data_IF_860876836648
#
_entry.id   IF_860876836648
#
_cell.length_a   1.000
_cell.length_b   1.000
_cell.length_c   1.000
_cell.angle_alpha   90.00
_cell.angle_beta   90.00
_cell.angle_gamma   90.00
#
_symmetry.space_group_name_H-M   'P 1'
#
loop_
_entity.id
_entity.type
_entity.pdbx_description
1 polymer ?
#
# COMPACT_ATOMS: atom_id res chain seq x y z
N UNK A 1 39.33 -20.39 27.72
CA UNK A 1 38.84 -20.30 26.27
C UNK A 1 37.20 -19.71 26.22
N UNK A 2 37.17 -18.27 25.53
CA UNK A 2 35.91 -17.55 25.91
C UNK A 2 35.27 -18.25 24.40
N UNK A 3 33.78 -18.79 24.71
CA UNK A 3 33.13 -19.06 23.76
C UNK A 3 32.88 -18.16 22.70
N UNK A 4 33.54 -18.11 21.09
CA UNK A 4 33.08 -17.27 20.28
C UNK A 4 31.72 -16.58 20.40
N UNK A 5 31.78 -15.51 20.16
CA UNK A 5 30.39 -14.72 19.92
C UNK A 5 29.81 -15.38 18.97
N UNK A 6 28.89 -15.25 18.77
CA UNK A 6 27.95 -15.84 18.08
C UNK A 6 27.49 -14.44 16.59
N UNK A 7 28.41 -15.57 15.22
CA UNK A 7 27.87 -14.56 13.70
C UNK A 7 26.90 -13.56 14.17
N UNK A 8 27.30 -12.04 13.72
CA UNK A 8 25.84 -10.87 14.05
C UNK A 8 24.90 -11.28 13.33
N UNK A 9 24.01 -11.24 12.94
CA UNK A 9 22.79 -11.56 12.11
C UNK A 9 22.57 -11.00 10.96
N UNK A 10 22.81 -11.86 9.79
CA UNK A 10 23.04 -11.07 8.27
C UNK A 10 22.44 -10.06 8.29
N UNK A 11 22.72 -8.66 7.82
CA UNK A 11 22.27 -7.37 8.03
C UNK A 11 21.13 -7.36 6.49
N UNK A 12 19.86 -7.26 7.10
CA UNK A 12 18.16 -6.92 6.51
C UNK A 12 19.08 -6.61 4.85
N UNK A 13 18.60 -6.94 3.68
CA UNK A 13 18.85 -6.78 2.42
C UNK A 13 18.05 -5.06 2.54
N UNK A 14 19.02 -4.27 1.76
CA UNK A 14 17.30 -3.04 1.22
C UNK A 14 17.46 -2.74 -0.35
N UNK A 15 16.41 -3.02 -0.89
CA UNK A 15 15.85 -2.67 -1.86
C UNK A 15 15.83 -1.31 -2.43
N UNK A 16 16.12 -0.36 -2.75
CA UNK A 16 16.28 0.92 -3.63
C UNK A 16 15.50 1.21 -4.53
N UNK A 17 15.34 0.32 -5.03
CA UNK A 17 14.27 0.23 -5.97
C UNK A 17 13.26 0.40 -5.88
N UNK A 18 12.79 -0.06 -4.87
CA UNK A 18 11.23 -0.68 -4.30
C UNK A 18 10.58 0.87 -3.72
N UNK A 19 11.20 1.54 -3.51
CA UNK A 19 11.15 3.31 -3.44
C UNK A 19 10.34 3.46 -4.67
N UNK A 20 11.09 3.47 -5.58
CA UNK A 20 11.08 4.21 -6.90
C UNK A 20 9.69 3.46 -7.24
N UNK A 21 9.28 2.39 -7.16
CA UNK A 21 8.07 1.65 -7.69
C UNK A 21 7.00 2.06 -6.74
N UNK A 22 7.22 2.46 -5.16
CA UNK A 22 6.13 3.11 -4.49
C UNK A 22 5.65 4.23 -4.96
N UNK A 23 6.61 4.97 -5.58
CA UNK A 23 6.02 6.16 -6.37
C UNK A 23 4.98 6.31 -7.75
N UNK A 24 5.36 5.34 -8.34
CA UNK A 24 4.34 5.41 -9.69
C UNK A 24 3.20 4.73 -9.81
N UNK A 25 3.47 3.48 -8.20
CA UNK A 25 1.87 2.82 -7.90
C UNK A 25 1.05 4.13 -7.22
N UNK A 26 1.57 5.11 -6.44
CA UNK A 26 0.98 6.44 -6.14
C UNK A 26 0.47 6.84 -7.11
N UNK A 27 1.16 7.40 -7.98
CA UNK A 27 0.92 8.03 -9.53
C UNK A 27 -0.55 7.88 -10.56
N UNK A 28 -0.53 6.37 -10.06
CA UNK A 28 -1.53 5.34 -10.50
C UNK A 28 -3.09 5.59 -9.90
N UNK A 29 -3.07 5.86 -8.72
CA UNK A 29 -3.89 5.28 -7.82
C UNK A 29 -4.53 7.55 -8.08
N UNK A 30 -3.61 8.12 -7.79
CA UNK A 30 -3.72 9.93 -8.10
C UNK A 30 -4.16 9.83 -9.27
N UNK A 31 -3.92 9.11 -10.25
CA UNK A 31 -4.39 9.62 -11.62
C UNK A 31 -5.67 9.23 -11.96
N UNK A 32 -6.41 8.18 -10.61
CA UNK A 32 -7.55 7.53 -10.82
C UNK A 32 -8.69 8.72 -10.40
N UNK A 33 -8.17 9.27 -9.06
CA UNK A 33 -9.07 10.37 -8.55
C UNK A 33 -8.87 11.32 -8.85
N UNK A 34 -8.10 12.22 -9.84
CA UNK A 34 -8.06 13.43 -10.17
C UNK A 34 -9.19 13.04 -11.70
N UNK A 35 -10.09 14.36 -11.25
CA UNK A 35 -11.29 14.57 -11.93
C UNK A 35 -10.73 15.24 -13.57
N UNK A 36 -10.32 13.84 -14.53
CA UNK A 36 -9.97 14.17 -15.88
C UNK A 36 -11.23 14.63 -17.02
N UNK A 37 -11.74 15.52 -17.44
CA UNK A 37 -13.14 16.14 -17.95
C UNK A 37 -12.73 15.79 -19.69
N UNK A 38 -11.32 15.67 -19.76
CA UNK A 38 -11.02 15.19 -21.38
C UNK A 38 -11.10 14.05 -21.82
N UNK A 39 -11.61 14.13 -23.06
CA UNK A 39 -11.65 12.30 -24.14
C UNK A 39 -10.31 12.22 -24.20
N UNK A 40 -9.66 12.77 -24.08
CA UNK A 40 -8.02 12.29 -24.51
C UNK A 40 -7.96 10.52 -23.75
N UNK A 41 -7.74 10.12 -25.43
CA UNK A 41 -7.50 8.67 -25.15
C UNK A 41 -6.37 8.10 -23.98
N UNK A 42 -5.48 9.02 -23.96
CA UNK A 42 -4.20 8.11 -23.34
C UNK A 42 -4.12 8.45 -21.56
N UNK A 43 -4.84 9.72 -21.56
CA UNK A 43 -5.06 10.43 -19.75
C UNK A 43 -6.77 9.42 -19.44
N UNK A 44 -7.30 9.25 -20.15
CA UNK A 44 -8.33 8.20 -20.06
C UNK A 44 -7.84 6.77 -19.47
N UNK A 45 -6.79 5.86 -20.05
CA UNK A 45 -6.33 5.09 -19.49
C UNK A 45 -5.64 4.94 -18.64
N UNK A 46 -4.92 6.22 -18.61
CA UNK A 46 -4.20 6.43 -16.43
C UNK A 46 -5.55 6.18 -15.62
N UNK A 47 -6.38 6.55 -15.93
CA UNK A 47 -7.75 6.71 -15.16
C UNK A 47 -8.40 5.52 -15.07
N UNK A 48 -8.58 4.78 -15.59
CA UNK A 48 -8.70 2.97 -15.67
C UNK A 48 -8.17 2.88 -15.06
N UNK A 49 -9.31 1.89 -13.80
CA UNK A 49 -8.76 0.96 -12.79
C UNK A 49 -7.80 0.96 -12.25
N UNK A 50 -8.17 2.37 -11.29
CA UNK A 50 -7.21 2.87 -10.13
C UNK A 50 -6.66 2.26 -9.47
N UNK A 51 -7.59 1.39 -8.74
CA UNK A 51 -7.42 0.83 -7.66
C UNK A 51 -6.25 -0.22 -7.60
N UNK A 52 -6.04 -0.90 -8.92
CA UNK A 52 -4.68 -1.75 -9.28
C UNK A 52 -3.58 -1.15 -8.20
N UNK A 53 -3.37 0.31 -8.36
CA UNK A 53 -2.17 0.84 -7.74
C UNK A 53 -2.37 0.69 -6.36
N UNK A 54 -3.64 0.43 -5.60
CA UNK A 54 -3.67 -0.43 -3.81
C UNK A 54 -2.99 -1.44 -3.86
N UNK A 55 -3.81 -2.52 -5.03
CA UNK A 55 -3.33 -3.86 -5.32
C UNK A 55 -1.52 -3.91 -5.22
N UNK A 56 -0.94 -2.92 -5.80
CA UNK A 56 0.69 -3.04 -5.42
C UNK A 56 1.11 -2.62 -4.55
N UNK A 57 0.44 -2.02 -3.86
CA UNK A 57 0.78 -1.37 -2.26
C UNK A 57 0.61 -2.82 -1.26
N UNK A 58 -0.32 -3.73 -1.56
CA UNK A 58 -0.63 -4.39 -0.87
C UNK A 58 0.16 -5.91 -1.64
N UNK A 59 0.22 -6.24 -2.44
CA UNK A 59 1.56 -7.39 -2.86
C UNK A 59 2.79 -6.63 -2.40
N UNK A 60 3.54 -5.35 -2.38
CA UNK A 60 4.66 -4.81 -1.80
C UNK A 60 4.58 -5.26 0.03
N UNK A 61 3.44 -4.62 0.51
CA UNK A 61 3.64 -4.84 2.59
C UNK A 61 3.41 -6.56 2.33
N UNK A 62 2.63 -7.56 1.50
CA UNK A 62 3.19 -9.06 1.55
C UNK A 62 4.19 -9.55 1.58
N UNK A 63 5.29 -9.12 0.44
CA UNK A 63 6.69 -8.97 0.06
C UNK A 63 7.79 -8.65 1.51
N UNK A 64 7.62 -7.41 1.74
CA UNK A 64 7.96 -6.28 2.37
C UNK A 64 8.19 -7.42 4.21
N UNK A 65 6.87 -7.14 4.21
CA UNK A 65 6.41 -8.36 5.71
C UNK A 65 6.64 -9.40 5.90
N UNK A 66 6.51 -10.34 5.01
CA UNK A 66 6.87 -11.69 5.22
C UNK A 66 8.21 -12.19 5.10
N UNK A 67 9.01 -10.72 3.95
CA UNK A 67 10.64 -10.81 4.24
C UNK A 67 11.73 -10.66 5.60
N UNK A 68 10.98 -9.60 6.02
CA UNK A 68 11.29 -9.06 7.68
C UNK A 68 11.25 -10.01 8.48
N UNK A 69 10.14 -10.84 8.76
CA UNK A 69 9.59 -11.48 9.83
C UNK A 69 10.25 -12.92 9.65
N UNK A 70 10.48 -13.71 8.04
CA UNK A 70 11.11 -14.46 8.03
C UNK A 70 12.52 -14.76 8.57
N UNK A 71 13.48 -13.37 8.01
CA UNK A 71 14.72 -12.77 8.06
C UNK A 71 14.79 -12.78 9.51
N UNK A 72 13.93 -12.35 10.55
CA UNK A 72 13.56 -12.14 12.22
C UNK A 72 14.13 -13.86 12.80
N UNK A 73 13.51 -14.58 11.82
CA UNK A 73 13.20 -15.98 12.19
C UNK A 73 14.20 -16.76 12.31
N UNK A 74 14.75 -16.70 10.91
CA UNK A 74 15.69 -17.23 10.61
C UNK A 74 17.32 -16.44 11.64
N UNK A 75 17.19 -15.48 11.87
CA UNK A 75 18.22 -14.69 12.23
C UNK A 75 17.77 -14.98 13.83
N UNK A 76 17.06 -15.25 14.49
CA UNK A 76 17.03 -14.98 16.28
C UNK A 76 15.82 -16.43 16.76
N UNK A 77 15.14 -17.22 15.79
CA UNK A 77 14.34 -18.07 16.28
C UNK A 77 12.77 -18.01 16.61
N UNK A 78 12.71 -16.36 16.83
CA UNK A 78 11.31 -15.98 16.77
C UNK A 78 11.46 -14.76 16.29
N UNK A 79 10.10 -14.45 15.63
CA UNK A 79 9.82 -13.21 15.50
C UNK A 79 9.65 -12.09 16.23
N UNK A 80 9.66 -11.03 16.26
CA UNK A 80 10.30 -9.63 17.35
C UNK A 80 8.80 -8.91 17.10
N UNK A 81 7.58 -9.48 17.46
CA UNK A 81 6.69 -8.85 17.30
C UNK A 81 6.45 -7.38 17.88
N UNK A 82 6.56 -7.21 19.28
CA UNK A 82 7.06 -5.88 19.69
C UNK A 82 7.68 -4.77 18.57
N UNK A 83 8.86 -5.53 18.81
CA UNK A 83 9.69 -3.92 17.57
C UNK A 83 9.14 -3.97 16.41
N UNK A 84 8.52 -4.95 15.84
CA UNK A 84 7.93 -5.28 14.52
C UNK A 84 6.32 -4.01 14.77
N UNK A 85 5.16 -4.29 15.44
CA UNK A 85 4.43 -3.23 15.55
C UNK A 85 4.84 -2.03 15.69
N UNK A 86 5.30 -1.74 17.00
CA UNK A 86 5.91 -0.34 17.33
C UNK A 86 6.67 0.52 16.18
N UNK A 87 7.28 -0.21 15.14
CA UNK A 87 7.81 0.38 14.02
C UNK A 87 6.78 0.38 12.61
N UNK A 88 5.37 -0.35 12.52
CA UNK A 88 4.46 0.72 11.53
C UNK A 88 3.51 0.74 12.63
N UNK A 89 3.19 0.98 13.65
CA UNK A 89 2.38 2.29 14.23
C UNK A 89 3.10 3.50 14.25
N UNK A 90 4.09 3.93 14.46
CA UNK A 90 5.13 4.90 14.51
C UNK A 90 5.23 5.33 13.24
N UNK A 91 4.98 4.62 11.91
CA UNK A 91 4.80 4.97 10.82
C UNK A 91 3.50 5.39 10.24
N UNK A 92 2.77 4.83 10.40
CA UNK A 92 1.36 4.87 10.06
C UNK A 92 0.66 5.89 10.53
N UNK A 93 0.21 5.40 12.14
CA UNK A 93 -0.84 5.68 12.64
C UNK A 93 -0.78 7.80 13.28
N UNK A 94 0.50 8.28 13.52
CA UNK A 94 0.76 9.18 13.60
C UNK A 94 -0.08 9.99 12.16
N UNK A 95 0.02 9.71 11.11
CA UNK A 95 -0.66 10.66 9.59
C UNK A 95 -1.94 10.35 9.88
N UNK A 96 -2.65 8.65 9.79
CA UNK A 96 -3.69 8.29 9.79
C UNK A 96 -4.19 9.06 10.59
N UNK A 97 -3.97 9.22 11.68
CA UNK A 97 -4.89 9.73 13.16
C UNK A 97 -4.95 11.20 12.90
N UNK A 98 -3.67 11.98 12.69
CA UNK A 98 -3.78 13.42 11.41
C UNK A 98 -5.60 13.40 10.58
N UNK A 99 -5.72 12.50 9.66
CA UNK A 99 -6.24 12.51 8.51
C UNK A 99 -7.67 12.60 9.42
N UNK A 100 -7.69 11.67 10.36
CA UNK A 100 -9.12 11.22 11.08
C UNK A 100 -9.78 12.67 11.80
N UNK A 101 -8.77 13.25 12.53
CA UNK A 101 -8.45 14.25 13.31
C UNK A 101 -9.32 15.35 12.78
N UNK A 102 -8.90 15.70 11.35
CA UNK A 102 -9.21 16.82 10.51
C UNK A 102 -10.58 16.43 9.98
N UNK A 103 -10.68 15.09 9.73
CA UNK A 103 -12.18 14.67 8.89
C UNK A 103 -13.37 15.24 9.94
N UNK A 104 -12.87 14.86 11.19
CA UNK A 104 -14.06 15.01 12.25
C UNK A 104 -13.84 16.31 12.85
N UNK A 105 -12.95 17.04 12.80
CA UNK A 105 -12.46 18.21 13.59
C UNK A 105 -12.51 19.79 12.38
N UNK A 106 -13.15 19.32 11.50
CA UNK A 106 -12.95 20.71 10.52
C UNK A 106 -14.20 21.01 10.62
N UNK A 107 -14.61 22.84 10.87
CA UNK A 107 -15.90 23.42 11.31
C UNK A 107 -16.34 23.45 9.79
N UNK A 108 -17.74 23.19 9.55
CA UNK A 108 -18.17 22.85 8.80
C UNK A 108 -18.58 23.99 7.72
N UNK A 109 -18.60 25.22 8.22
CA UNK A 109 -17.87 26.17 6.99
C UNK A 109 -16.49 26.37 6.26
N UNK A 110 -15.80 25.79 7.38
CA UNK A 110 -14.10 25.48 6.39
C UNK A 110 -14.82 24.14 5.30
N UNK A 111 -15.37 23.18 6.03
CA UNK A 111 -15.26 21.86 5.23
C UNK A 111 -15.73 22.17 4.08
N UNK A 112 -17.37 22.65 4.36
CA UNK A 112 -17.80 23.38 2.74
C UNK A 112 -16.85 24.25 2.21
N UNK A 113 -16.38 24.99 2.39
CA UNK A 113 -15.43 26.05 2.01
C UNK A 113 -14.83 25.25 0.80
N UNK A 114 -13.57 24.05 1.37
CA UNK A 114 -13.19 23.25 0.37
C UNK A 114 -13.45 22.28 -0.02
N UNK A 115 -14.94 22.11 0.15
CA UNK A 115 -16.34 20.58 -0.73
C UNK A 115 -15.99 19.93 -0.41
N UNK A 116 -15.45 19.73 1.18
CA UNK A 116 -15.88 18.34 2.39
C UNK A 116 -17.55 18.50 2.67
N UNK A 117 -17.93 16.67 2.57
CA UNK A 117 -19.28 17.60 3.35
C UNK A 117 -19.71 15.75 3.91
N UNK A 118 -19.30 16.36 5.15
CA UNK A 118 -19.17 14.68 6.34
C UNK A 118 -20.31 13.93 5.73
N UNK A 119 -21.70 14.41 5.81
CA UNK A 119 -23.20 13.56 5.11
C UNK A 119 -23.25 13.84 4.01
N UNK A 120 -22.76 12.93 3.00
CA UNK A 120 -23.82 13.10 1.83
C UNK A 120 -23.86 11.92 0.39
N UNK A 121 -24.56 11.75 -0.15
CA UNK A 121 -24.83 10.67 -0.71
C UNK A 121 -25.27 9.28 -0.16
N UNK A 122 -25.89 8.98 0.98
CA UNK A 122 -26.12 8.25 2.34
C UNK A 122 -25.28 7.27 3.05
N UNK A 123 -23.57 8.26 2.90
CA UNK A 123 -22.55 7.67 3.71
C UNK A 123 -22.52 8.36 5.26
N UNK A 124 -22.59 8.14 5.97
CA UNK A 124 -22.88 8.72 7.55
C UNK A 124 -21.42 8.14 8.19
N UNK A 125 -20.51 9.33 8.53
CA UNK A 125 -19.19 8.92 9.05
C UNK A 125 -19.51 8.64 10.77
N UNK A 126 -18.72 7.43 11.78
CA UNK A 126 -18.84 7.14 12.74
C UNK A 126 -17.25 6.95 12.80
N UNK A 127 -16.69 7.87 13.90
CA UNK A 127 -15.60 8.42 14.11
C UNK A 127 -15.07 6.86 15.25
N UNK A 128 -15.97 6.28 15.44
CA UNK A 128 -15.35 5.10 16.22
C UNK A 128 -14.99 3.92 15.27
N UNK A 129 -15.42 3.68 14.31
CA UNK A 129 -14.69 3.30 12.80
C UNK A 129 -13.26 3.88 12.70
N UNK A 130 -13.92 4.98 12.28
CA UNK A 130 -12.29 5.48 11.82
C UNK A 130 -10.72 5.10 12.63
N UNK A 131 -11.26 5.59 14.24
CA UNK A 131 -10.79 5.72 15.52
C UNK A 131 -9.73 3.99 15.66
N UNK A 132 -11.41 3.11 15.37
CA UNK A 132 -10.36 1.65 15.43
C UNK A 132 -10.32 0.77 14.35
N UNK A 133 -9.37 1.60 12.84
CA UNK A 133 -9.57 1.10 11.80
C UNK A 133 -10.19 -0.21 11.22
N UNK A 134 -11.47 0.52 11.17
CA UNK A 134 -12.84 -0.08 10.79
C UNK A 134 -13.34 0.29 9.40
N UNK A 135 -12.76 1.24 8.84
CA UNK A 135 -13.96 2.55 7.94
C UNK A 135 -13.98 1.32 6.75
N UNK A 136 -13.45 0.25 6.95
CA UNK A 136 -13.40 -0.30 5.70
C UNK A 136 -14.81 -1.06 5.53
N UNK A 137 -14.98 -1.57 6.82
CA UNK A 137 -15.99 -2.39 7.17
C UNK A 137 -17.45 -1.56 7.52
N UNK A 138 -17.11 -0.15 7.86
CA UNK A 138 -18.15 0.48 8.14
C UNK A 138 -18.44 1.00 6.60
N UNK A 139 -17.97 0.78 5.35
CA UNK A 139 -17.81 1.35 4.05
C UNK A 139 -18.82 -0.20 3.66
N UNK A 140 -18.70 -0.91 3.88
CA UNK A 140 -19.54 -2.34 3.40
C UNK A 140 -20.66 -2.49 4.29
N UNK A 141 -20.73 -2.13 4.96
CA UNK A 141 -22.07 -2.12 6.08
C UNK A 141 -23.29 -1.03 5.30
N UNK A 142 -22.63 0.12 5.13
CA UNK A 142 -23.33 1.23 4.63
C UNK A 142 -23.49 0.64 2.83
N UNK A 143 -22.87 0.24 2.10
CA UNK A 143 -22.72 0.23 0.96
C UNK A 143 -22.77 1.09 0.12
N UNK A 144 -21.56 2.24 0.29
CA UNK A 144 -21.20 3.19 0.27
C UNK A 144 -19.53 3.96 0.59
N UNK A 145 -19.17 4.97 -0.29
CA UNK A 145 -18.31 5.32 -0.04
C UNK A 145 -18.18 6.56 0.54
N UNK A 146 -17.11 7.42 1.20
CA UNK A 146 -17.05 8.67 1.86
C UNK A 146 -16.52 9.61 1.03
N UNK A 147 -17.06 9.79 -0.08
CA UNK A 147 -16.42 10.03 -1.12
C UNK A 147 -16.10 12.00 -1.39
N UNK A 148 -16.89 12.23 -0.45
CA UNK A 148 -16.60 14.01 -0.35
C UNK A 148 -15.69 14.25 0.94
N UNK A 149 -15.30 13.25 1.98
CA UNK A 149 -14.52 13.44 2.84
C UNK A 149 -12.83 13.28 2.86
N UNK A 150 -12.05 13.39 3.79
CA UNK A 150 -10.73 12.70 4.00
C UNK A 150 -10.28 11.55 3.77
N UNK A 151 -11.60 11.23 4.35
CA UNK A 151 -11.69 9.44 4.46
C UNK A 151 -11.77 8.85 3.28
N UNK A 152 -11.96 9.10 2.07
CA UNK A 152 -12.38 8.55 1.23
C UNK A 152 -11.51 7.13 0.61
N UNK A 153 -10.17 7.66 1.02
CA UNK A 153 -8.83 6.26 0.74
C UNK A 153 -8.36 6.05 2.05
N UNK A 154 -9.10 6.12 3.49
CA UNK A 154 -8.57 5.29 4.32
C UNK A 154 -8.90 3.72 4.75
N UNK A 155 -10.55 3.17 3.56
CA UNK A 155 -10.39 1.77 4.07
C UNK A 155 -9.08 0.90 4.00
N UNK A 156 -8.20 1.34 2.78
CA UNK A 156 -7.00 0.58 2.07
C UNK A 156 -6.30 0.46 3.24
N UNK A 157 -6.16 1.64 4.20
CA UNK A 157 -4.88 1.66 5.51
C UNK A 157 -5.82 0.92 6.38
N UNK A 158 -6.64 0.78 6.74
CA UNK A 158 -7.30 -0.11 7.85
C UNK A 158 -7.43 -1.49 7.20
N UNK A 159 -7.25 -2.28 5.83
CA UNK A 159 -6.70 -3.23 5.65
C UNK A 159 -5.04 -3.86 5.90
N UNK A 160 -4.52 -2.57 5.80
CA UNK A 160 -2.89 -2.75 5.72
C UNK A 160 -2.99 -3.28 7.28
N UNK A 161 -3.21 -2.41 8.31
CA UNK A 161 -3.45 -2.47 9.51
C UNK A 161 -4.00 -3.99 9.98
N UNK A 162 -5.16 -4.01 9.48
CA UNK A 162 -5.40 -5.76 9.76
C UNK A 162 -4.57 -6.94 9.64
N UNK A 163 -4.01 -6.58 8.28
CA UNK A 163 -2.29 -7.27 7.27
C UNK A 163 -1.84 -6.99 8.12
N UNK A 164 -0.83 -5.97 8.99
CA UNK A 164 0.26 -6.52 9.89
C UNK A 164 0.10 -7.30 11.02
N UNK A 165 -1.30 -6.47 11.85
CA UNK A 165 -1.68 -7.57 13.18
C UNK A 165 -1.95 -8.75 13.07
N UNK A 166 -2.69 -9.34 12.04
CA UNK A 166 -2.78 -11.07 11.87
C UNK A 166 -1.57 -11.59 11.17
N UNK A 167 -0.66 -10.61 10.15
CA UNK A 167 0.67 -11.70 9.53
C UNK A 167 1.60 -12.17 10.73
N UNK A 168 1.89 -10.83 11.72
CA UNK A 168 2.80 -10.96 12.56
C UNK A 168 2.60 -12.13 13.27
N UNK A 169 1.16 -11.98 14.19
CA UNK A 169 0.61 -13.26 14.91
C UNK A 169 0.83 -14.49 14.10
N UNK A 170 0.33 -14.50 13.45
CA UNK A 170 0.33 -15.75 12.24
C UNK A 170 2.04 -16.31 12.28
N UNK A 171 2.68 -15.84 11.22
CA UNK A 171 4.14 -16.09 11.86
C UNK A 171 4.93 -15.94 12.88
N UNK A 172 4.78 -15.60 14.14
CA UNK A 172 4.91 -15.76 15.03
C UNK A 172 4.54 -17.51 15.61
N UNK A 173 3.82 -17.63 15.27
CA UNK A 173 2.79 -19.01 15.86
C UNK A 173 3.64 -19.76 14.92
N UNK A 174 3.51 -20.19 13.62
CA UNK A 174 4.02 -20.93 12.57
C UNK A 174 5.38 -21.34 12.68
N UNK A 175 5.38 -22.69 12.63
CA UNK A 175 7.16 -22.74 12.45
C UNK A 175 7.53 -22.94 10.82
N UNK A 176 8.64 -22.73 11.17
CA UNK A 176 9.57 -21.83 9.72
C UNK A 176 8.93 -22.80 8.33
N UNK A 177 9.20 -24.33 8.23
CA UNK A 177 8.75 -24.75 7.28
C UNK A 177 7.11 -24.94 7.13
N UNK A 178 6.19 -24.29 7.86
CA UNK A 178 4.87 -24.35 7.69
C UNK A 178 4.13 -22.64 6.84
N UNK A 179 5.36 -21.89 7.05
CA UNK A 179 4.68 -20.59 6.80
C UNK A 179 4.62 -20.73 4.44
N UNK A 180 5.57 -21.54 4.40
CA UNK A 180 5.10 -21.55 3.11
C UNK A 180 3.60 -22.14 2.24
N UNK A 181 3.37 -23.38 3.37
CA UNK A 181 2.24 -23.72 2.96
C UNK A 181 1.04 -23.08 3.53
N UNK A 182 1.16 -21.99 4.57
CA UNK A 182 0.39 -20.85 5.04
C UNK A 182 -0.20 -20.02 3.80
N UNK A 183 0.98 -19.51 3.15
CA UNK A 183 0.64 -18.88 2.30
C UNK A 183 0.22 -19.10 0.43
N UNK A 184 0.61 -20.32 0.67
CA UNK A 184 -0.15 -20.99 -0.78
C UNK A 184 -1.66 -21.11 -0.25
N UNK A 185 -1.82 -21.57 1.61
CA UNK A 185 -3.36 -21.72 1.52
C UNK A 185 -4.25 -20.43 1.46
N UNK A 186 -3.66 -19.52 1.66
CA UNK A 186 -4.80 -17.88 1.58
C UNK A 186 -4.78 -17.75 0.05
N UNK A 187 -3.98 -18.08 -1.26
CA UNK A 187 -5.12 -18.26 -2.44
C UNK A 187 -6.29 -18.71 -2.09
N UNK A 188 -6.37 -20.00 -2.42
CA UNK A 188 -8.01 -20.97 -2.15
C UNK A 188 -8.84 -19.98 -1.21
N UNK A 189 -7.98 -19.57 0.31
CA UNK A 189 -8.98 -19.60 1.00
C UNK A 189 -9.48 -17.90 0.07
N UNK A 190 -8.61 -16.87 0.04
CA UNK A 190 -9.50 -15.54 -0.44
C UNK A 190 -10.46 -15.83 -1.91
N UNK A 191 -10.10 -16.65 -2.65
CA UNK A 191 -10.91 -17.27 -3.65
C UNK A 191 -12.47 -17.81 -2.84
N UNK A 192 -12.33 -18.47 -1.71
CA UNK A 192 -13.45 -18.82 -0.97
C UNK A 192 -14.62 -18.10 -0.35
N UNK A 193 -13.63 -16.99 0.25
CA UNK A 193 -14.41 -15.69 0.89
C UNK A 193 -14.94 -14.83 0.09
N UNK A 194 -14.09 -14.46 -1.27
CA UNK A 194 -15.24 -13.79 -2.16
C UNK A 194 -15.95 -14.39 -2.86
N UNK A 195 -16.28 -15.75 -2.87
CA UNK A 195 -17.68 -16.72 -3.40
C UNK A 195 -18.57 -16.51 -2.37
N UNK A 196 -18.24 -16.57 -0.72
CA UNK A 196 -19.14 -16.18 0.42
C UNK A 196 -19.46 -14.66 0.25
N UNK A 197 -18.68 -13.47 0.41
CA UNK A 197 -18.94 -12.45 0.53
C UNK A 197 -20.59 -12.29 -0.48
N UNK A 198 -21.34 -12.27 -1.37
CA UNK A 198 -22.98 -11.52 -1.07
C UNK A 198 -23.57 -12.42 -0.93
N UNK A 199 -23.14 -13.47 0.14
CA UNK A 199 -24.15 -14.09 0.86
C UNK A 199 -23.89 -13.31 2.27
N UNK A 200 -23.34 -13.05 2.40
CA UNK A 200 -22.59 -11.87 4.10
C UNK A 200 -22.99 -10.73 3.73
N UNK A 201 -22.89 -9.69 3.07
CA UNK A 201 -23.31 -8.44 2.44
C UNK A 201 -23.93 -8.47 1.14
N UNK A 202 -25.37 -9.24 0.89
CA UNK A 202 -26.04 -8.92 -0.03
C UNK A 202 -26.45 -7.87 -0.69
N UNK A 203 -26.16 -6.74 -0.33
CA UNK A 203 -26.42 -5.44 -0.76
C UNK A 203 -25.02 -4.40 -0.98
N UNK A 204 -24.28 -5.39 -0.97
CA UNK A 204 -22.57 -4.74 -1.15
C UNK A 204 -22.51 -5.10 -2.89
N UNK A 205 -22.58 -3.69 -3.55
CA UNK A 205 -22.70 -2.87 -4.86
C UNK A 205 -21.13 -2.37 -4.92
N UNK A 206 -20.66 -1.46 -4.28
CA UNK A 206 -19.99 -0.32 -4.69
C UNK A 206 -18.54 -0.63 -3.83
N UNK A 207 -18.38 -1.53 -3.20
CA UNK A 207 -16.97 -2.09 -2.01
C UNK A 207 -17.02 -3.63 -2.30
N UNK A 208 -17.15 -4.73 -3.13
CA UNK A 208 -16.81 -5.81 -3.69
C UNK A 208 -15.74 -5.74 -3.06
N UNK A 209 -14.97 -6.66 -2.22
CA UNK A 209 -13.71 -7.25 -2.14
C UNK A 209 -12.79 -6.14 -1.25
N UNK A 210 -13.80 -5.43 -0.25
CA UNK A 210 -12.92 -4.47 1.04
C UNK A 210 -12.52 -4.99 1.98
N UNK A 211 -11.95 -6.12 2.50
CA UNK A 211 -11.15 -6.81 3.70
C UNK A 211 -10.05 -7.34 3.63
N UNK A 212 -9.88 -7.95 4.53
CA UNK A 212 -8.55 -8.47 4.25
C UNK A 212 -8.57 -10.09 3.62
N UNK A 213 -9.82 -10.51 4.47
CA UNK A 213 -9.95 -11.86 3.25
C UNK A 213 -10.13 -12.17 2.04
N UNK A 214 -10.65 -11.57 1.60
CA UNK A 214 -10.89 -10.77 0.30
C UNK A 214 -9.43 -10.52 -0.53
N UNK A 215 -8.80 -10.22 0.02
CA UNK A 215 -7.46 -9.76 -0.38
C UNK A 215 -5.89 -10.72 0.49
N UNK A 216 -6.08 -11.81 0.77
CA UNK A 216 -5.69 -12.89 1.46
C UNK A 216 -4.08 -13.22 0.48
N UNK A 217 -5.02 -13.35 -0.77
CA UNK A 217 -4.08 -13.94 -2.14
C UNK A 217 -3.19 -12.81 -2.56
N UNK A 218 -3.73 -11.81 -2.38
CA UNK A 218 -2.88 -10.27 -2.78
C UNK A 218 -1.51 -10.53 -1.85
N UNK A 219 -1.90 -10.38 -0.77
CA UNK A 219 -0.85 -10.47 0.64
C UNK A 219 0.57 -11.35 0.33
N UNK A 220 -0.18 -12.71 0.10
CA UNK A 220 0.47 -14.03 0.11
C UNK A 220 1.25 -13.87 -1.01
N UNK A 221 0.50 -13.92 -2.44
CA UNK A 221 1.65 -13.70 -3.68
C UNK A 221 2.56 -12.82 -3.12
N UNK A 222 3.01 -11.76 -2.95
CA UNK A 222 3.62 -11.18 -2.37
C UNK A 222 4.29 -11.63 -1.00
N UNK A 223 4.37 -12.21 -0.25
CA UNK A 223 4.31 -13.15 1.02
C UNK A 223 5.37 -13.98 0.30
N UNK A 224 4.93 -15.04 -0.58
CA UNK A 224 5.75 -15.82 -1.37
C UNK A 224 6.92 -15.43 -1.62
N UNK A 225 6.90 -14.33 -2.54
CA UNK A 225 8.36 -13.16 -3.20
C UNK A 225 9.28 -13.26 -2.11
N UNK A 226 8.24 -12.50 -0.65
CA UNK A 226 9.29 -12.35 0.52
C UNK A 226 9.91 -13.83 1.34
N UNK A 227 9.28 -14.11 1.15
CA UNK A 227 9.98 -15.91 1.75
C UNK A 227 10.75 -16.63 0.91
N UNK A 228 10.62 -16.31 -0.55
CA UNK A 228 11.79 -16.94 -1.24
C UNK A 228 13.22 -16.25 -1.28
N UNK A 229 13.21 -14.66 -1.12
CA UNK A 229 13.98 -14.16 -0.97
C UNK A 229 14.79 -14.20 0.17
N UNK A 230 13.75 -14.25 1.38
CA UNK A 230 14.75 -14.81 2.93
C UNK A 230 15.57 -15.61 2.72
N UNK A 231 14.36 -16.49 2.12
CA UNK A 231 15.39 -18.32 2.51
C UNK A 231 16.31 -18.28 1.64
N UNK A 232 16.67 -17.76 0.54
CA UNK A 232 17.20 -18.43 -0.67
C UNK A 232 17.79 -17.02 -1.48
N UNK A 233 18.43 -15.75 -1.24
CA UNK A 233 18.23 -15.04 -1.71
C UNK A 233 19.31 -14.78 -3.15
N UNK A 234 20.41 -15.68 -2.86
CA UNK A 234 21.71 -16.11 -3.51
C UNK A 234 20.83 -16.91 -4.83
N UNK A 235 20.37 -18.08 -4.77
CA UNK A 235 19.21 -18.87 -5.94
C UNK A 235 18.50 -17.75 -6.47
N UNK A 236 17.28 -17.28 -5.83
CA UNK A 236 16.76 -15.95 -6.45
C UNK A 236 17.67 -15.43 -6.96
N UNK A 237 18.45 -14.49 -6.76
CA UNK A 237 18.89 -13.38 -7.57
C UNK A 237 19.79 -14.15 -8.83
N UNK A 238 20.18 -15.56 -8.79
CA UNK A 238 20.79 -16.15 -9.90
C UNK A 238 20.07 -16.31 -10.99
N UNK A 239 18.86 -17.40 -10.62
CA UNK A 239 17.65 -17.39 -11.38
C UNK A 239 17.00 -15.84 -12.04
N UNK A 240 16.91 -14.58 -11.70
CA UNK A 240 16.42 -13.40 -11.88
C UNK A 240 17.68 -13.12 -13.18
N UNK A 241 18.51 -12.60 -12.68
CA UNK A 241 19.80 -12.30 -13.53
C UNK A 241 20.20 -13.12 -14.53
N UNK A 242 20.04 -14.71 -14.11
CA UNK A 242 19.87 -15.64 -15.38
C UNK A 242 19.53 -15.51 -16.87
N UNK A 243 18.13 -14.87 -16.36
CA UNK A 243 17.17 -14.73 -17.54
C UNK A 243 17.64 -13.49 -18.58
N UNK A 244 17.49 -13.91 -20.19
CA UNK A 244 17.84 -12.97 -20.76
C UNK A 244 17.51 -11.31 -20.95
N UNK A 245 18.31 -10.44 -20.76
CA UNK A 245 17.99 -8.65 -20.69
C UNK A 245 16.55 -8.71 -21.26
N UNK A 246 16.50 -9.08 -23.18
CA UNK A 246 15.64 -8.52 -23.60
C UNK A 246 14.14 -9.41 -22.84
N UNK A 247 14.41 -10.85 -22.17
CA UNK A 247 13.15 -11.23 -21.89
C UNK A 247 12.70 -10.36 -20.17
N UNK A 248 13.73 -10.00 -19.83
CA UNK A 248 13.56 -9.16 -18.71
C UNK A 248 12.71 -7.72 -18.75
N UNK A 249 13.15 -7.07 -19.71
CA UNK A 249 12.61 -6.00 -20.24
C UNK A 249 11.17 -6.15 -20.84
N UNK A 250 10.63 -7.33 -21.35
CA UNK A 250 9.96 -7.86 -22.08
C UNK A 250 8.49 -8.16 -21.11
N UNK A 251 8.94 -8.46 -19.84
CA UNK A 251 8.00 -9.23 -18.67
C UNK A 251 7.61 -8.04 -18.38
N UNK A 252 8.67 -6.84 -17.62
CA UNK A 252 8.24 -5.43 -17.62
C UNK A 252 7.18 -4.70 -18.21
N UNK A 253 7.71 -4.73 -19.38
CA UNK A 253 6.89 -4.19 -20.30
C UNK A 253 5.35 -4.82 -20.48
N UNK A 254 5.06 -5.85 -20.95
CA UNK A 254 4.26 -6.62 -20.56
C UNK A 254 3.23 -6.36 -19.35
N UNK A 255 3.71 -6.36 -17.73
CA UNK A 255 3.20 -5.98 -16.55
C UNK A 255 2.54 -4.66 -17.17
N UNK A 256 3.80 -3.43 -17.25
CA UNK A 256 3.31 -1.96 -17.40
C UNK A 256 2.11 -1.82 -18.73
N UNK A 257 2.03 -2.89 -19.45
CA UNK A 257 0.66 -2.55 -20.54
C UNK A 257 -0.40 -3.47 -20.06
N UNK A 258 -0.08 -4.74 -19.22
CA UNK A 258 -1.18 -5.00 -18.57
C UNK A 258 -2.11 -3.87 -17.48
N UNK A 259 -0.91 -3.17 -16.65
CA UNK A 259 -1.38 -2.09 -15.87
C UNK A 259 -2.62 -1.21 -16.15
N UNK A 260 -1.65 -0.80 -17.54
CA UNK A 260 -2.59 0.49 -18.06
C UNK A 260 -3.63 0.27 -18.75
N UNK A 261 -3.69 -1.03 -19.43
CA UNK A 261 -4.83 -1.50 -20.68
C UNK A 261 -5.67 -2.71 -19.72
N UNK A 262 -5.61 -2.29 -18.18
CA UNK A 262 -6.21 -3.34 -17.48
C UNK A 262 -7.85 -3.45 -17.60
N UNK A 263 -8.37 -2.57 -17.87
CA UNK A 263 -9.69 -2.78 -17.80
C UNK A 263 -10.38 -3.69 -19.35
N UNK A 264 -9.46 -3.47 -20.47
CA UNK A 264 -9.50 -4.78 -21.61
C UNK A 264 -8.69 -5.71 -21.06
N UNK A 265 -7.62 -6.09 -20.72
CA UNK A 265 -7.24 -7.31 -20.32
C UNK A 265 -7.72 -8.06 -19.13
N UNK A 266 -8.07 -7.45 -18.23
CA UNK A 266 -8.20 -8.25 -16.39
C UNK A 266 -9.52 -7.11 -16.45
N UNK A 267 -10.87 -7.41 -17.12
CA UNK A 267 -12.02 -6.73 -16.76
C UNK A 267 -12.61 -7.29 -16.04
N UNK A 268 -13.46 -6.02 -14.77
CA UNK A 268 -13.92 -6.22 -13.89
C UNK A 268 -15.72 -6.63 -14.54
N UNK A 269 -15.97 -7.67 -14.86
CA UNK A 269 -17.62 -8.08 -14.99
C UNK A 269 -17.96 -8.42 -13.77
N UNK A 270 -19.45 -7.77 -13.28
CA UNK A 270 -20.24 -8.05 -12.15
C UNK A 270 -21.03 -9.22 -12.73
N UNK A 271 -21.04 -10.01 -11.24
CA UNK A 271 -21.08 -11.47 -11.73
C UNK A 271 -20.11 -12.66 -12.33
N UNK A 272 -19.10 -12.37 -12.92
CA UNK A 272 -18.12 -13.20 -13.64
C UNK A 272 -17.20 -14.34 -12.13
N UNK A 273 -17.38 -15.21 -12.44
CA UNK A 273 -16.37 -16.07 -11.86
C UNK A 273 -14.66 -15.64 -12.17
N UNK A 274 -14.40 -14.98 -12.88
CA UNK A 274 -13.66 -14.12 -13.21
C UNK A 274 -12.57 -13.38 -12.08
N UNK A 275 -13.99 -12.62 -11.40
CA UNK A 275 -13.41 -11.85 -10.61
C UNK A 275 -13.30 -12.71 -9.52
N UNK A 276 -13.10 -13.37 -8.81
CA UNK A 276 -12.89 -14.31 -7.81
C UNK A 276 -11.02 -14.40 -7.94
N UNK A 277 -10.76 -14.87 -9.21
CA UNK A 277 -9.24 -15.46 -9.37
C UNK A 277 -8.71 -13.66 -9.79
N UNK A 278 -9.32 -12.52 -9.87
CA UNK A 278 -9.01 -11.55 -10.61
C UNK A 278 -7.54 -11.45 -10.39
N UNK A 279 -8.22 -10.85 -8.38
CA UNK A 279 -6.66 -9.81 -7.96
C UNK A 279 -5.49 -10.56 -7.53
N UNK A 280 -5.66 -11.98 -7.42
CA UNK A 280 -4.12 -12.78 -7.17
C UNK A 280 -3.29 -13.06 -8.82
N UNK A 281 -4.42 -12.86 -9.96
CA UNK A 281 -3.57 -12.96 -11.24
C UNK A 281 -2.99 -11.42 -11.36
N UNK A 282 -3.54 -10.35 -10.80
CA UNK A 282 -2.93 -8.87 -10.85
C UNK A 282 -1.78 -8.88 -9.75
N UNK A 283 -2.28 -9.55 -9.08
CA UNK A 283 -1.07 -9.57 -7.57
C UNK A 283 0.13 -10.43 -7.89
N UNK A 284 -0.10 -11.60 -9.03
CA UNK A 284 1.10 -12.06 -9.38
C UNK A 284 1.47 -11.44 -10.54
N UNK A 285 1.31 -10.55 -11.13
CA UNK A 285 2.08 -9.84 -12.33
C UNK A 285 2.91 -8.73 -11.38
N UNK A 286 2.53 -7.91 -10.80
CA UNK A 286 3.01 -7.27 -9.45
C UNK A 286 4.07 -8.27 -8.87
N UNK A 287 4.12 -9.07 -8.45
CA UNK A 287 4.90 -9.61 -7.55
C UNK A 287 6.27 -10.27 -8.87
N UNK A 288 5.87 -10.77 -10.15
CA UNK A 288 6.72 -10.55 -11.22
C UNK A 288 7.69 -8.96 -11.89
N UNK A 289 6.73 -8.33 -11.91
CA UNK A 289 7.55 -6.89 -11.70
C UNK A 289 8.75 -6.51 -10.78
N UNK A 290 8.31 -6.56 -9.13
CA UNK A 290 9.23 -6.61 -8.23
C UNK A 290 9.98 -7.43 -8.13
N UNK A 291 10.04 -8.34 -8.63
CA UNK A 291 11.38 -9.71 -8.88
C UNK A 291 12.15 -8.91 -9.64
N UNK A 292 12.02 -7.94 -10.74
CA UNK A 292 13.08 -7.82 -11.86
C UNK A 292 13.61 -7.27 -11.06
N UNK A 293 13.16 -5.97 -10.15
CA UNK A 293 14.39 -4.82 -9.38
C UNK A 293 14.78 -5.22 -8.17
N UNK A 294 14.55 -6.68 -7.24
CA UNK A 294 15.20 -7.07 -6.24
C UNK A 294 16.56 -7.37 -6.15
N UNK A 295 17.26 -8.33 -7.26
CA UNK A 295 18.50 -8.34 -7.17
C UNK A 295 19.66 -6.91 -7.47
N UNK A 296 20.43 -7.02 -6.31
CA UNK A 296 20.93 -6.00 -5.91
C UNK A 296 22.13 -5.56 -7.15
N UNK A 297 22.93 -6.61 -7.08
CA UNK A 297 23.36 -6.19 -8.80
C UNK A 297 22.99 -6.88 -9.76
N UNK A 298 21.99 -6.17 -10.07
CA UNK A 298 20.99 -6.31 -11.83
C UNK A 298 21.44 -4.98 -12.32
N UNK A 299 21.54 -5.86 -13.89
CA UNK A 299 21.69 -4.46 -14.83
C UNK A 299 20.65 -3.63 -14.59
N UNK A 300 18.89 -4.13 -14.24
CA UNK A 300 17.81 -3.36 -14.10
C UNK A 300 17.70 -3.06 -12.69
N UNK A 301 17.75 -1.38 -12.37
CA UNK A 301 17.59 -0.39 -11.67
C UNK A 301 16.69 0.57 -11.66
N UNK A 302 16.17 1.06 -10.55
CA UNK A 302 15.85 2.22 -10.34
C UNK A 302 16.06 2.99 -9.05
N UNK A 303 17.38 3.48 -9.25
CA UNK A 303 18.34 4.11 -8.10
C UNK A 303 18.47 5.99 -8.70
N UNK A 304 17.14 6.41 -9.40
CA UNK A 304 16.98 7.52 -8.74
C UNK A 304 17.05 8.48 -7.75
N UNK A 305 17.71 9.21 -7.02
CA UNK A 305 17.75 9.47 -5.81
C UNK A 305 16.16 10.35 -5.82
N UNK A 306 15.83 11.34 -6.73
CA UNK A 306 14.17 11.61 -6.95
C UNK A 306 13.46 10.69 -6.26
N UNK A 307 13.57 10.12 -7.59
CA UNK A 307 12.26 9.26 -7.26
C UNK A 307 12.07 8.37 -5.63
N UNK A 308 13.50 7.77 -5.84
CA UNK A 308 13.51 7.42 -4.10
C UNK A 308 13.01 8.30 -3.60
N UNK A 309 13.14 9.65 -2.79
CA UNK A 309 13.04 10.27 -2.02
C UNK A 309 11.12 10.37 -2.08
N UNK A 310 10.92 10.71 -3.50
CA UNK A 310 9.03 10.42 -3.59
C UNK A 310 8.55 9.18 -3.11
N UNK A 311 9.39 8.26 -3.60
CA UNK A 311 8.69 7.04 -3.17
C UNK A 311 8.67 6.76 -1.40
N UNK A 312 9.95 7.27 -0.65
CA UNK A 312 9.46 7.53 0.72
C UNK A 312 8.68 8.06 1.81
N UNK A 313 8.42 9.25 0.78
CA UNK A 313 6.91 10.03 1.25
C UNK A 313 5.59 9.46 0.84
N UNK A 314 5.60 8.50 -0.36
CA UNK A 314 4.41 7.87 -0.82
C UNK A 314 3.10 7.83 0.33
N UNK A 315 3.43 7.55 1.41
CA UNK A 315 2.26 7.27 2.35
C UNK A 315 1.90 8.74 2.58
N UNK A 316 2.50 9.94 2.96
CA UNK A 316 2.00 11.20 2.82
C UNK A 316 1.68 11.62 1.38
N UNK A 317 1.87 11.11 0.45
CA UNK A 317 1.32 11.46 -1.06
C UNK A 317 0.33 10.82 -1.14
N UNK A 318 -0.08 9.31 -0.54
CA UNK A 318 -1.73 8.87 -0.72
C UNK A 318 -2.37 9.15 0.35
N UNK A 319 -2.05 9.80 1.92
CA UNK A 319 -2.90 10.47 2.48
C UNK A 319 -3.39 11.97 1.74
N UNK A 320 -2.68 12.56 1.51
CA UNK A 320 -2.86 14.02 1.16
C UNK A 320 -3.49 14.31 -0.15
N UNK A 321 -3.68 13.77 -1.14
CA UNK A 321 -3.45 13.39 -2.60
C UNK A 321 -5.09 13.67 -3.03
N UNK A 322 -6.13 12.92 -1.81
CA UNK A 322 -7.37 13.43 -2.24
C UNK A 322 -8.08 14.63 -1.12
N UNK A 323 -7.47 14.93 -0.64
CA UNK A 323 -7.88 16.16 -0.46
C UNK A 323 -7.39 17.52 -0.58
N UNK A 324 -5.96 17.23 -1.55
CA UNK A 324 -5.67 18.56 -2.41
C UNK A 324 -6.75 18.61 -3.43
N UNK A 325 -6.56 17.30 -4.09
CA UNK A 325 -7.65 17.73 -5.32
C UNK A 325 -9.04 18.10 -5.26
N UNK A 326 -9.70 17.48 -3.61
CA UNK A 326 -11.15 18.25 -3.87
C UNK A 326 -10.96 19.75 -3.20
N UNK A 327 -10.06 20.13 -2.66
CA UNK A 327 -9.76 21.52 -2.31
C UNK A 327 -9.49 22.31 -3.55
N UNK A 328 -8.66 21.76 -4.96
CA UNK A 328 -8.45 22.37 -5.75
C UNK A 328 -9.43 22.49 -6.72
N UNK A 329 -10.60 21.62 -6.57
CA UNK A 329 -11.83 21.00 -7.72
C UNK A 329 -12.84 22.00 -7.28
N UNK A 330 -12.81 22.40 -5.80
CA UNK A 330 -13.79 23.44 -5.28
C UNK A 330 -13.92 24.91 -5.36
N UNK A 331 -12.24 25.14 -5.12
CA UNK A 331 -11.75 26.39 -5.38
C UNK A 331 -11.72 26.59 -7.16
N UNK A 332 -11.95 25.95 -8.06
CA UNK A 332 -12.00 25.63 -9.53
C UNK A 332 -13.46 26.27 -9.65
N UNK A 333 -14.58 25.49 -8.86
CA UNK A 333 -15.66 25.50 -9.00
C UNK A 333 -16.57 27.11 -8.39
N UNK A 334 -15.64 27.37 -7.27
CA UNK A 334 -16.15 28.88 -6.83
C UNK A 334 -15.95 30.00 -6.98
N UNK A 335 -14.56 29.58 -8.30
CA UNK A 335 -14.40 30.54 -9.13
C UNK A 335 -14.49 31.05 -10.11
N UNK A 336 -15.35 30.18 -10.99
CA UNK A 336 -16.29 29.39 -12.33
C UNK A 336 -14.85 29.28 -13.09
N UNK A 337 -13.90 28.62 -12.71
CA UNK A 337 -12.16 28.45 -13.57
C UNK A 337 -12.84 27.46 -13.97
N UNK A 338 -13.23 26.94 -15.41
CA UNK A 338 -13.36 25.89 -16.26
C UNK A 338 -11.90 24.69 -16.24
N UNK A 339 -12.30 23.65 -16.79
CA UNK A 339 -10.94 23.12 -16.62
C UNK A 339 -11.22 21.80 -18.29
N UNK A 340 -11.68 22.68 -18.91
CA UNK A 340 -12.64 22.23 -20.47
C UNK A 340 -10.94 22.03 -21.47
N UNK A 341 -10.04 22.75 -21.29
CA UNK A 341 -8.88 22.64 -22.18
C UNK A 341 -7.92 21.62 -21.84
N UNK A 342 -7.14 20.99 -22.85
CA UNK A 342 -6.31 20.22 -22.49
C UNK A 342 -5.13 21.15 -21.97
N UNK A 343 -4.73 22.23 -22.01
CA UNK A 343 -3.71 23.11 -21.34
C UNK A 343 -4.35 23.25 -19.92
N UNK A 344 -5.86 23.81 -19.56
CA UNK A 344 -6.18 23.99 -18.15
C UNK A 344 -6.53 22.08 -17.13
N UNK A 345 -6.37 21.09 -17.97
CA UNK A 345 -6.38 20.20 -17.15
C UNK A 345 -5.15 19.49 -16.63
N UNK A 346 -4.09 19.75 -18.04
CA UNK A 346 -2.85 19.87 -17.62
C UNK A 346 -2.20 20.68 -16.48
N UNK A 347 -2.49 21.63 -16.16
CA UNK A 347 -2.32 22.40 -15.37
C UNK A 347 -2.93 21.92 -14.11
N UNK A 348 -4.15 21.68 -14.00
CA UNK A 348 -4.76 21.28 -12.78
C UNK A 348 -4.46 19.62 -12.27
N UNK A 349 -4.50 18.61 -13.03
CA UNK A 349 -3.31 17.57 -12.83
C UNK A 349 -2.13 18.00 -12.35
N UNK A 350 -0.96 18.87 -13.14
CA UNK A 350 0.38 19.23 -12.45
C UNK A 350 0.06 20.08 -11.48
N UNK A 351 -0.74 21.11 -10.91
CA UNK A 351 -0.74 21.54 -9.97
C UNK A 351 -1.17 21.20 -8.87
N UNK A 352 -1.78 20.26 -8.86
CA UNK A 352 -2.50 18.91 -8.01
C UNK A 352 -1.62 18.51 -7.65
N UNK A 353 -0.60 17.49 -8.54
CA UNK A 353 0.30 16.24 -8.11
C UNK A 353 1.37 17.64 -7.17
N UNK A 354 2.17 18.75 -7.85
CA UNK A 354 2.75 19.69 -7.17
C UNK A 354 2.71 19.97 -5.52
N UNK A 355 1.35 20.65 -5.81
CA UNK A 355 1.01 20.88 -3.94
C UNK A 355 0.63 19.78 -3.04
N UNK A 356 0.70 18.25 -3.96
CA UNK A 356 0.21 17.43 -3.21
C UNK A 356 2.00 16.86 -2.87
N UNK A 357 2.78 16.72 -3.32
CA UNK A 357 4.15 16.40 -2.97
C UNK A 357 4.78 17.34 -2.51
N UNK A 358 4.45 18.57 -2.40
CA UNK A 358 4.62 19.77 -0.94
C UNK A 358 3.90 19.63 -0.41
N UNK A 359 3.13 19.54 0.27
CA UNK A 359 2.41 18.82 1.38
C UNK A 359 3.03 17.82 1.94
N UNK A 360 2.92 16.82 1.56
CA UNK A 360 3.59 15.35 1.66
C UNK A 360 5.52 15.87 2.32
N UNK A 361 5.97 16.40 1.39
CA UNK A 361 7.23 16.80 1.93
C UNK A 361 7.39 17.51 3.33
N UNK A 362 6.49 18.72 3.43
CA UNK A 362 6.33 19.35 4.65
C UNK A 362 5.89 18.37 5.94
N UNK A 363 4.45 17.50 5.40
CA UNK A 363 4.09 16.39 6.37
C UNK A 363 5.53 15.65 6.58
N UNK A 364 6.22 14.95 5.97
CA UNK A 364 7.38 14.15 6.26
C UNK A 364 8.46 14.81 6.94
N UNK A 365 8.49 16.22 6.54
CA UNK A 365 9.59 16.54 7.33
C UNK A 365 9.70 17.29 9.15
N UNK A 366 8.42 17.50 9.08
CA UNK A 366 7.65 18.44 10.46
C UNK A 366 7.06 17.16 10.70
N UNK A 367 6.20 16.78 10.99
CA UNK A 367 5.29 16.24 11.01
C UNK A 367 5.75 14.25 11.85
N UNK A 368 6.20 14.03 10.55
CA UNK A 368 6.28 12.55 10.74
C UNK A 368 7.64 11.73 10.82
N UNK A 369 8.79 12.69 10.44
CA UNK A 369 10.32 12.50 11.03
C UNK A 369 10.60 12.68 12.65
N UNK A 370 9.73 13.35 13.17
CA UNK A 370 9.75 12.65 15.19
C UNK A 370 9.33 11.73 15.60
N UNK A 371 8.39 10.92 14.66
CA UNK A 371 7.83 9.55 15.04
C UNK A 371 8.51 8.44 14.68
N UNK A 372 9.13 8.90 13.67
CA UNK A 372 10.11 7.80 13.13
C UNK A 372 11.53 7.89 13.62
N UNK A 373 11.92 9.00 14.19
CA UNK A 373 13.31 9.10 15.30
C UNK A 373 12.96 8.21 16.65
N UNK A 374 11.70 8.62 16.98
CA UNK A 374 11.35 7.48 18.08
C UNK A 374 10.79 6.35 18.20
N UNK A 375 10.33 5.57 16.84
CA UNK A 375 10.76 4.88 16.77
C UNK A 375 12.12 3.72 16.49
N UNK A 376 12.85 4.04 16.19
CA UNK A 376 14.76 3.85 16.07
C UNK A 376 14.85 3.84 17.72
N UNK A 377 14.68 5.04 18.28
CA UNK A 377 15.26 4.93 19.63
C UNK A 377 14.35 3.53 20.37
N UNK A 378 13.21 3.20 20.11
CA UNK A 378 12.52 2.31 21.04
C UNK A 378 12.80 0.68 20.32
N UNK A 379 13.01 0.72 19.09
CA UNK A 379 13.41 -0.43 18.40
C UNK A 379 14.82 -1.04 18.62
N UNK A 380 16.01 -0.16 18.91
CA UNK A 380 17.33 -0.43 19.23
C UNK A 380 17.64 -1.49 19.91
N UNK A 381 18.45 -2.65 20.05
CA UNK A 381 18.75 -3.67 20.71
C UNK A 381 19.47 -2.88 21.62
N UNK A 382 18.90 -3.35 22.81
CA UNK A 382 19.68 -2.94 24.26
C UNK A 382 20.92 -3.96 23.71
N UNK A 383 22.49 -3.26 24.02
CA UNK A 383 23.48 -3.46 24.33
C UNK A 383 23.60 -4.48 25.07
N UNK A 384 24.02 -5.91 24.68
CA UNK A 384 24.55 -6.96 25.69
C UNK A 384 25.24 -6.87 26.64
N UNK A 385 25.04 -5.75 27.83
CA UNK A 385 25.90 -5.86 28.85
C UNK A 385 25.10 -4.96 30.02
N UNK A 386 24.19 -4.11 29.84
CA UNK A 386 23.51 -3.66 31.17
C UNK A 386 22.76 -4.32 31.52
N UNK A 387 23.17 -5.57 32.37
CA UNK A 387 22.76 -6.61 33.28
C UNK A 387 23.26 -5.89 34.83
N UNK A 388 22.12 -4.87 35.19
CA UNK A 388 22.11 -4.56 36.66
C UNK A 388 23.40 -5.15 37.27
N UNK A 389 24.36 -4.36 37.71
CA UNK A 389 24.69 -3.76 39.05
C UNK A 389 23.62 -3.39 40.00
N UNK A 390 22.64 -4.15 40.30
CA UNK A 390 22.16 -4.03 41.48
C UNK A 390 22.25 -5.19 42.90
N UNK A 391 23.11 -4.61 43.31
CA UNK A 391 23.62 -5.13 44.36
C UNK A 391 22.69 -5.22 45.87
#
# INVERSE_FOLDING_TARGET
>A
MQPALPPAPPSKLHFPSLEALRFFAFLKVFFFHVPIQLDWPVLQYLKRGGGIGVDFFFVLSGFLITYLLVADKQARGQVAVRSFLIRRSLRIWPLYYAGVLLAFGLPDALAERWGFHMVGGGYVPDWRFSFTFLENYKMLLMDNLPRTTPLSVFWSLCIEEHFYLVWVLVLFLLARHHIRLFLLACLPLACGFRLLEPFVFPHNSVMETNDLLTHLDVFAVGGLLGHWVATDYAGFSARINGLPLSLRYGLIGAVLLAVVFQAEVLPYVPGSWFNIVRPGIVAALFALLIAQFLPLHSAIRLTNPVLGYLGRISYGLYVFHIIVIHVALQYCLNHHLPVDTVGKNLLFVGGTLAVTVAVSMLSFHFFEQPFLRLRERLTRPRPAGAAVLHG
#
